data_IF_590051630077
#
_entry.id   IF_590051630077
#
_cell.length_a   1.000
_cell.length_b   1.000
_cell.length_c   1.000
_cell.angle_alpha   90.00
_cell.angle_beta   90.00
_cell.angle_gamma   90.00
#
_symmetry.space_group_name_H-M   'P 1'
#
loop_
_entity.id
_entity.type
_entity.pdbx_description
1 polymer ?
#
# COMPACT_ATOMS: atom_id res chain seq x y z
N UNK A 1 4.99 -15.90 -57.19
CA UNK A 1 4.36 -15.49 -56.23
C UNK A 1 5.42 -15.46 -54.42
N UNK A 2 4.66 -14.06 -53.89
CA UNK A 2 5.90 -13.92 -52.91
C UNK A 2 5.40 -14.74 -51.82
N UNK A 3 5.62 -15.01 -50.98
CA UNK A 3 5.22 -16.23 -49.71
C UNK A 3 5.13 -15.38 -48.62
N UNK A 4 3.98 -15.26 -47.89
CA UNK A 4 3.64 -14.45 -46.31
C UNK A 4 4.68 -14.96 -45.49
N UNK A 5 5.06 -13.93 -45.23
CA UNK A 5 6.29 -14.05 -43.79
C UNK A 5 5.59 -14.78 -42.38
N UNK A 6 6.31 -15.58 -41.85
CA UNK A 6 5.61 -16.56 -40.91
C UNK A 6 5.52 -15.53 -39.72
N UNK A 7 3.97 -15.86 -39.47
CA UNK A 7 3.42 -15.04 -38.17
C UNK A 7 3.56 -15.30 -36.85
N UNK A 8 4.90 -14.69 -36.33
CA UNK A 8 5.07 -15.15 -34.67
C UNK A 8 3.87 -14.32 -34.15
N UNK A 9 3.80 -15.87 -33.17
CA UNK A 9 2.37 -15.39 -32.33
C UNK A 9 3.35 -15.02 -31.13
N UNK A 10 3.26 -13.88 -30.25
CA UNK A 10 4.10 -13.37 -29.16
C UNK A 10 3.15 -14.23 -28.47
N UNK A 11 4.07 -14.91 -27.55
CA UNK A 11 3.99 -15.90 -26.41
C UNK A 11 3.83 -14.97 -25.52
N UNK A 12 2.42 -15.52 -24.83
CA UNK A 12 1.47 -14.30 -23.47
C UNK A 12 2.22 -14.92 -22.34
N UNK A 13 3.26 -14.15 -22.09
CA UNK A 13 4.11 -14.11 -20.66
C UNK A 13 2.91 -14.45 -19.42
N UNK A 14 2.91 -15.42 -19.11
CA UNK A 14 2.03 -15.86 -17.81
C UNK A 14 2.38 -14.74 -16.33
N UNK A 15 1.31 -14.78 -15.64
CA UNK A 15 1.56 -13.55 -15.11
C UNK A 15 2.48 -13.44 -13.72
N UNK A 16 3.00 -15.32 -13.80
CA UNK A 16 4.07 -15.56 -12.57
C UNK A 16 5.24 -14.98 -13.12
N UNK A 17 5.40 -15.66 -14.41
CA UNK A 17 6.76 -15.28 -15.46
C UNK A 17 6.95 -13.44 -15.14
N UNK A 18 5.87 -12.62 -15.33
CA UNK A 18 5.86 -10.99 -15.18
C UNK A 18 6.61 -10.63 -14.08
N UNK A 19 5.54 -11.33 -13.07
CA UNK A 19 6.29 -11.02 -11.41
C UNK A 19 7.59 -11.65 -10.80
N UNK A 20 8.26 -12.73 -11.45
CA UNK A 20 9.27 -12.87 -11.62
C UNK A 20 10.51 -11.71 -12.07
N UNK A 21 9.92 -11.39 -12.95
CA UNK A 21 10.83 -10.20 -14.14
C UNK A 21 10.93 -8.80 -13.21
N UNK A 22 9.71 -8.37 -12.77
CA UNK A 22 9.61 -7.52 -11.95
C UNK A 22 10.15 -7.34 -10.39
N UNK A 23 10.33 -8.62 -9.81
CA UNK A 23 10.96 -8.76 -8.70
C UNK A 23 12.39 -8.71 -8.68
N UNK A 24 12.75 -9.23 -10.04
CA UNK A 24 14.22 -9.43 -10.49
C UNK A 24 15.18 -7.59 -10.62
N UNK A 25 14.22 -6.93 -11.42
CA UNK A 25 14.11 -5.61 -11.15
C UNK A 25 14.17 -4.68 -9.95
N UNK A 26 13.51 -5.57 -8.96
CA UNK A 26 13.30 -4.50 -7.65
C UNK A 26 14.59 -4.73 -6.88
N UNK A 27 14.84 -5.80 -6.83
CA UNK A 27 15.87 -6.65 -5.92
C UNK A 27 15.21 -6.97 -4.82
N UNK A 28 16.04 -7.88 -3.77
CA UNK A 28 15.35 -8.86 -2.86
C UNK A 28 15.08 -7.77 -1.68
N UNK A 29 13.98 -8.04 -0.87
CA UNK A 29 13.39 -7.24 0.46
C UNK A 29 14.62 -7.17 1.07
N UNK A 30 15.38 -7.78 1.25
CA UNK A 30 17.19 -7.31 2.18
C UNK A 30 17.73 -6.17 1.68
N UNK A 31 18.06 -6.34 0.17
CA UNK A 31 18.70 -5.37 -0.39
C UNK A 31 17.50 -3.96 -0.53
N UNK A 32 16.75 -3.91 -0.22
CA UNK A 32 15.63 -2.89 -0.14
C UNK A 32 15.75 -2.30 1.00
N UNK A 33 16.31 -3.13 2.23
CA UNK A 33 16.54 -2.62 3.44
C UNK A 33 15.78 -3.09 4.70
N UNK A 34 14.75 -4.52 4.18
CA UNK A 34 13.75 -5.02 5.43
C UNK A 34 14.90 -6.24 5.59
N UNK A 35 15.39 -5.61 6.94
CA UNK A 35 16.18 -6.55 7.49
C UNK A 35 15.76 -6.92 8.96
N UNK A 36 16.42 -8.08 9.61
CA UNK A 36 16.23 -8.75 11.37
C UNK A 36 16.32 -6.85 11.81
N UNK A 37 17.82 -5.91 11.36
CA UNK A 37 17.61 -4.65 11.92
C UNK A 37 15.82 -3.60 12.18
N UNK A 38 15.54 -3.99 10.84
CA UNK A 38 14.18 -3.63 10.85
C UNK A 38 12.88 -4.04 11.11
N UNK A 39 12.74 -5.59 11.26
CA UNK A 39 11.96 -6.53 12.16
C UNK A 39 11.47 -5.70 13.39
N UNK A 40 12.95 -5.70 13.88
CA UNK A 40 13.38 -4.56 15.99
C UNK A 40 12.56 -3.65 15.42
N UNK A 41 13.31 -2.85 14.60
CA UNK A 41 12.47 -1.38 14.74
C UNK A 41 11.52 -1.39 14.52
N UNK A 42 10.67 -1.73 13.51
CA UNK A 42 9.18 -1.93 13.15
C UNK A 42 8.63 -2.37 14.66
N UNK A 43 8.62 -3.47 15.04
CA UNK A 43 7.93 -4.08 16.02
C UNK A 43 8.00 -3.17 17.13
N UNK A 44 9.01 -2.30 17.89
CA UNK A 44 9.06 -1.44 18.52
C UNK A 44 8.50 -0.18 18.37
N UNK A 45 8.31 0.47 17.08
CA UNK A 45 7.46 1.02 16.83
C UNK A 45 5.88 0.94 17.07
N UNK A 46 5.53 -0.10 16.73
CA UNK A 46 3.96 -0.54 16.45
C UNK A 46 3.57 -0.86 17.82
N UNK A 47 4.60 -0.92 18.87
CA UNK A 47 4.23 -1.18 20.26
C UNK A 47 4.24 0.15 20.86
N UNK A 48 4.91 0.78 20.75
CA UNK A 48 4.49 2.74 20.87
C UNK A 48 3.22 3.19 20.47
N UNK A 49 3.27 3.11 19.08
CA UNK A 49 1.79 3.33 17.76
C UNK A 49 0.62 2.37 18.20
N UNK A 50 0.02 1.96 19.04
CA UNK A 50 -0.93 0.65 18.80
C UNK A 50 -1.72 0.66 17.68
N UNK A 51 -2.68 2.40 17.11
CA UNK A 51 -3.24 2.45 16.49
C UNK A 51 -2.98 2.90 15.34
N UNK A 52 -3.57 2.84 14.22
CA UNK A 52 -3.42 3.20 13.31
C UNK A 52 -4.18 4.74 13.15
N UNK A 53 -2.97 5.76 12.65
CA UNK A 53 -3.21 6.63 12.92
C UNK A 53 -4.46 7.51 11.86
N UNK A 54 -4.64 6.58 10.53
CA UNK A 54 -5.57 7.17 9.64
C UNK A 54 -6.93 6.99 9.62
N UNK A 55 -7.02 5.87 10.63
CA UNK A 55 -8.29 5.07 11.56
C UNK A 55 -8.52 6.19 12.45
N UNK A 56 -8.04 6.53 13.03
CA UNK A 56 -7.69 7.21 14.43
C UNK A 56 -8.24 8.78 13.59
N UNK A 57 -7.45 9.31 12.94
CA UNK A 57 -8.23 10.48 12.39
C UNK A 57 -9.55 10.77 11.98
N UNK A 58 -10.17 9.69 11.81
CA UNK A 58 -11.45 9.27 11.15
C UNK A 58 -11.98 8.89 12.63
N UNK A 59 -11.77 9.33 13.73
CA UNK A 59 -12.96 8.43 15.06
C UNK A 59 -13.05 6.92 14.83
N UNK A 60 -12.00 6.56 14.26
CA UNK A 60 -12.11 4.31 14.80
C UNK A 60 -10.92 4.66 15.17
N UNK A 61 -11.45 3.17 16.50
CA UNK A 61 -10.06 2.32 17.05
C UNK A 61 -9.73 1.75 16.44
N UNK A 62 -8.76 1.06 15.53
CA UNK A 62 -8.34 0.06 14.83
C UNK A 62 -6.69 0.10 15.19
N UNK A 63 -6.08 -1.42 15.46
CA UNK A 63 -5.34 -1.41 15.88
C UNK A 63 -3.81 -1.54 14.55
N UNK A 64 -2.44 -1.49 14.23
CA UNK A 64 -2.01 -1.04 13.71
C UNK A 64 -1.17 -2.25 13.38
N UNK A 65 -1.19 -2.57 12.03
CA UNK A 65 -0.64 -3.68 11.63
C UNK A 65 0.72 -3.82 10.88
N UNK A 66 1.30 -2.64 10.26
CA UNK A 66 2.05 -2.72 9.28
C UNK A 66 2.88 -0.75 9.86
N UNK A 67 4.44 -0.87 9.65
CA UNK A 67 4.84 0.84 9.78
C UNK A 67 4.95 0.96 8.35
N UNK A 68 4.65 1.98 7.49
CA UNK A 68 4.57 2.57 6.75
C UNK A 68 5.23 3.84 6.16
N UNK A 69 6.00 3.81 5.19
CA UNK A 69 6.97 5.02 4.81
C UNK A 69 6.26 5.80 4.23
N UNK A 70 5.91 7.47 4.70
CA UNK A 70 4.90 8.58 4.20
C UNK A 70 5.48 8.69 3.00
N UNK A 71 6.89 8.68 2.93
CA UNK A 71 7.18 9.16 1.09
C UNK A 71 8.21 7.68 0.97
N UNK A 72 7.67 7.39 -0.11
CA UNK A 72 8.65 6.21 -0.79
C UNK A 72 9.70 6.47 -0.65
N UNK A 73 10.73 5.72 -0.20
CA UNK A 73 11.96 5.62 0.04
C UNK A 73 13.27 5.78 -1.47
N UNK A 74 12.28 4.59 -2.63
CA UNK A 74 12.47 4.30 -3.58
C UNK A 74 14.24 3.82 -3.46
N UNK A 75 14.97 3.09 -2.29
CA UNK A 75 15.98 3.12 -2.02
C UNK A 75 17.02 4.18 -1.50
N UNK A 76 16.29 5.35 -0.91
CA UNK A 76 16.98 6.09 0.25
C UNK A 76 16.83 5.55 1.46
N UNK A 77 18.49 5.64 1.77
CA UNK A 77 18.60 4.50 3.18
C UNK A 77 18.27 5.70 4.36
N UNK A 78 18.56 6.83 4.22
CA UNK A 78 18.20 7.62 5.12
C UNK A 78 17.07 8.57 5.17
N UNK A 79 16.13 8.28 4.17
CA UNK A 79 14.59 8.76 3.98
C UNK A 79 13.72 7.36 4.81
N UNK A 80 14.58 5.62 4.81
CA UNK A 80 13.75 4.83 4.93
C UNK A 80 14.09 4.27 6.72
N UNK A 81 15.12 4.76 6.96
CA UNK A 81 15.63 5.43 8.23
C UNK A 81 14.78 6.21 9.32
N UNK A 82 14.37 7.34 8.60
CA UNK A 82 13.95 8.51 9.47
C UNK A 82 12.38 8.24 9.90
N UNK A 83 12.39 7.93 11.16
CA UNK A 83 11.45 8.06 12.13
C UNK A 83 10.28 8.85 11.99
N UNK A 84 10.61 9.61 11.33
CA UNK A 84 9.48 11.20 10.31
C UNK A 84 9.01 10.81 9.54
N UNK A 85 9.43 9.90 8.83
CA UNK A 85 8.90 9.40 7.68
C UNK A 85 8.24 8.16 7.95
N UNK A 86 7.87 7.33 8.83
CA UNK A 86 6.74 6.25 9.49
C UNK A 86 5.82 7.03 9.59
N UNK A 87 4.67 6.13 9.47
CA UNK A 87 3.71 6.43 10.13
C UNK A 87 2.68 4.74 10.57
N UNK A 88 2.03 4.53 11.86
CA UNK A 88 1.77 3.14 11.59
C UNK A 88 0.14 2.97 10.95
N UNK A 89 0.16 2.30 10.60
CA UNK A 89 -0.81 2.03 9.22
C UNK A 89 -1.51 0.44 9.65
N UNK A 90 -2.63 0.27 9.80
CA UNK A 90 -3.57 -0.98 9.26
C UNK A 90 -3.61 -1.29 7.84
N UNK A 91 -3.55 -2.53 7.65
CA UNK A 91 -3.57 -3.27 6.43
C UNK A 91 -4.51 -2.22 5.11
N UNK A 92 -5.49 -1.98 5.24
CA UNK A 92 -6.76 -1.33 4.90
C UNK A 92 -6.55 -0.23 4.43
N UNK A 93 -5.65 0.66 5.40
CA UNK A 93 -5.28 2.19 5.25
C UNK A 93 -4.17 1.61 4.09
N UNK A 94 -3.03 0.93 4.55
CA UNK A 94 -1.58 0.95 3.47
C UNK A 94 -1.93 0.06 2.06
N UNK A 95 -3.08 -0.78 2.21
CA UNK A 95 -3.29 -1.20 0.99
C UNK A 95 -4.07 -0.48 -0.31
N UNK A 96 -5.40 0.36 0.52
CA UNK A 96 -6.46 1.45 -0.24
C UNK A 96 -6.13 2.17 -0.40
N UNK A 97 -5.54 3.35 0.97
CA UNK A 97 -5.94 4.46 1.33
C UNK A 97 -4.54 5.45 0.67
N UNK A 98 -3.40 4.59 1.08
CA UNK A 98 -1.68 4.83 1.19
C UNK A 98 -1.66 4.47 -0.39
N UNK A 99 -1.81 3.09 -0.79
CA UNK A 99 -1.78 2.78 -2.29
C UNK A 99 -1.89 4.40 -3.31
N UNK A 100 -3.50 4.35 -3.14
CA UNK A 100 -4.25 5.81 -4.10
C UNK A 100 -3.74 6.80 -4.42
N UNK A 101 -2.93 7.46 -2.64
CA UNK A 101 -2.33 8.51 -2.45
C UNK A 101 -0.98 8.61 -3.07
N UNK A 102 -0.35 7.58 -3.15
CA UNK A 102 1.38 7.00 -4.09
C UNK A 102 1.16 7.46 -5.41
N UNK A 103 -0.04 6.82 -5.81
CA UNK A 103 -0.80 6.73 -7.41
C UNK A 103 -0.70 8.21 -7.60
N UNK A 104 -1.66 8.95 -7.19
CA UNK A 104 -2.05 10.88 -6.97
C UNK A 104 -0.49 11.54 -6.92
N UNK A 105 0.47 10.90 -5.65
CA UNK A 105 1.67 11.51 -5.96
C UNK A 105 2.48 11.46 -7.09
N UNK A 106 2.76 10.36 -7.58
CA UNK A 106 3.53 9.85 -8.64
C UNK A 106 3.19 10.38 -9.61
N UNK A 107 2.07 10.97 -10.20
CA UNK A 107 1.62 12.01 -11.18
C UNK A 107 1.22 13.54 -10.72
N UNK A 108 2.25 13.54 -9.93
CA UNK A 108 1.77 15.41 -9.32
C UNK A 108 0.72 15.90 -9.39
N UNK A 109 -0.37 15.00 -9.17
CA UNK A 109 -1.81 15.55 -8.88
C UNK A 109 -1.86 15.97 -7.06
N UNK A 110 -0.98 15.90 -6.27
CA UNK A 110 -0.44 16.25 -4.78
C UNK A 110 0.48 16.37 -4.34
N UNK A 111 0.97 16.81 -3.48
CA UNK A 111 2.15 17.08 -2.97
C UNK A 111 2.64 15.83 -1.78
N UNK A 112 3.96 15.89 -1.35
CA UNK A 112 4.11 14.76 -0.44
C UNK A 112 3.46 14.98 0.92
N UNK A 113 3.27 16.07 1.05
CA UNK A 113 2.57 16.33 2.67
C UNK A 113 1.71 15.66 2.89
N UNK A 114 0.52 15.38 1.50
CA UNK A 114 -1.17 14.33 1.17
C UNK A 114 -0.73 13.32 1.91
N UNK A 115 0.17 12.56 1.45
CA UNK A 115 0.69 11.21 1.97
C UNK A 115 0.86 10.80 2.87
N UNK A 116 0.63 11.59 4.32
CA UNK A 116 0.37 11.58 5.59
C UNK A 116 -1.31 11.22 6.29
N UNK A 117 -1.18 9.63 6.98
CA UNK A 117 -2.50 9.54 6.41
C UNK A 117 -3.67 10.61 7.15
N UNK A 118 -2.85 10.90 8.12
CA UNK A 118 -4.05 12.33 8.88
C UNK A 118 -4.27 13.68 7.93
N UNK A 119 -3.63 13.84 6.57
CA UNK A 119 -4.04 14.41 5.79
C UNK A 119 -5.39 14.56 5.39
N UNK A 120 -6.25 16.16 5.10
CA UNK A 120 -7.40 15.85 4.60
C UNK A 120 -8.07 15.01 3.24
N UNK A 121 -6.98 14.99 2.18
CA UNK A 121 -7.06 13.71 1.48
C UNK A 121 -7.21 12.70 1.26
N UNK A 122 -6.11 12.05 2.50
CA UNK A 122 -5.97 10.95 2.91
C UNK A 122 -7.57 10.26 3.64
N UNK A 123 -7.75 11.55 4.47
CA UNK A 123 -9.16 11.04 4.87
C UNK A 123 -10.45 10.92 4.30
N UNK A 124 -10.38 11.66 3.40
CA UNK A 124 -11.53 11.68 2.77
C UNK A 124 -12.09 9.98 1.59
N UNK A 125 -10.60 10.02 0.91
CA UNK A 125 -10.23 8.96 0.34
C UNK A 125 -10.62 7.57 1.19
N UNK A 126 -9.97 7.54 2.43
CA UNK A 126 -9.96 6.52 3.70
C UNK A 126 -12.18 6.44 3.94
N UNK A 127 -12.52 7.74 4.02
CA UNK A 127 -14.27 7.48 3.85
C UNK A 127 -14.83 7.07 3.01
N UNK A 128 -14.33 7.30 1.48
CA UNK A 128 -15.13 6.01 0.39
C UNK A 128 -14.74 4.94 0.71
N UNK A 129 -13.43 4.47 0.95
CA UNK A 129 -12.57 3.02 0.69
C UNK A 129 -13.60 2.31 1.69
N UNK A 130 -13.73 2.87 3.18
CA UNK A 130 -14.48 2.13 4.43
C UNK A 130 -16.05 2.08 3.90
N UNK A 131 -16.39 3.42 3.62
CA UNK A 131 -17.85 3.55 2.85
C UNK A 131 -18.36 1.82 1.88
N UNK A 132 -17.31 1.56 1.19
CA UNK A 132 -18.01 1.00 0.06
C UNK A 132 -17.31 -0.61 1.29
N UNK A 133 -16.48 -0.63 1.62
CA UNK A 133 -16.60 -2.38 2.64
C UNK A 133 -17.89 -2.51 2.99
N UNK A 134 -18.32 -1.50 4.04
CA UNK A 134 -19.61 -1.13 4.68
C UNK A 134 -20.68 -1.83 4.00
N UNK A 135 -20.94 -1.20 2.72
CA UNK A 135 -22.10 -2.05 1.17
C UNK A 135 -21.71 -2.95 0.89
N UNK A 136 -20.41 -3.57 0.96
CA UNK A 136 -20.47 -4.82 0.27
C UNK A 136 -21.00 -5.81 1.34
N UNK A 137 -20.17 -5.61 2.95
CA UNK A 137 -20.85 -6.73 3.75
C UNK A 137 -22.20 -6.52 4.21
N UNK A 138 -23.08 -5.69 3.71
CA UNK A 138 -24.59 -5.23 3.74
C UNK A 138 -25.00 -6.24 2.77
N UNK A 139 -24.93 -6.47 1.19
CA UNK A 139 -25.32 -7.54 1.11
C UNK A 139 -25.07 -8.56 0.91
N UNK A 140 -24.70 -9.43 2.19
CA UNK A 140 -24.51 -11.06 2.20
C UNK A 140 -25.33 -11.44 3.24
N UNK A 141 -26.37 -10.50 4.18
CA UNK A 141 -27.32 -10.74 4.86
C UNK A 141 -29.00 -11.32 4.76
N UNK A 142 -29.11 -11.61 3.27
CA UNK A 142 -30.39 -11.85 2.88
C UNK A 142 -31.00 -13.10 3.84
N UNK A 143 -32.26 -12.46 4.81
CA UNK A 143 -32.95 -13.60 5.55
C UNK A 143 -33.00 -15.20 5.79
N UNK A 144 -32.78 -15.85 6.33
CA UNK A 144 -33.14 -17.12 6.33
C UNK A 144 -34.90 -17.48 5.96
N UNK A 145 -35.33 -18.01 4.76
CA UNK A 145 -36.61 -18.49 4.64
C UNK A 145 -37.34 -19.06 5.69
N UNK A 146 -38.19 -18.56 6.70
CA UNK A 146 -38.86 -19.58 7.58
C UNK A 146 -39.74 -20.33 6.68
#
# INVERSE_FOLDING_TARGET
>A
MPSLPPKHRLARISPVTQRKQVDARRGSARDRGYSARWDRASLAFKAQHPLCIGCEARGKTVPTDVVDHIVPHRGDQDLFWDIGNWQPCCRICHDRVKARLEVMWSRGEIGASALRLTSKRAMAIGREVFGDLARMQGKEGGEPKL
#
